data_IF_522333031418
#
_entry.id   IF_522333031418
#
_cell.length_a   1.000
_cell.length_b   1.000
_cell.length_c   1.000
_cell.angle_alpha   90.00
_cell.angle_beta   90.00
_cell.angle_gamma   90.00
#
_symmetry.space_group_name_H-M   'P 1'
#
loop_
_entity.id
_entity.type
_entity.pdbx_description
1 polymer ?
#
# COMPACT_ATOMS: atom_id res chain seq x y z
N UNK A 1 -24.15 -14.58 27.60
CA UNK A 1 -23.53 -14.59 26.53
C UNK A 1 -22.57 -15.63 26.23
N UNK A 2 -22.99 -16.87 25.85
CA UNK A 2 -21.55 -17.80 25.49
C UNK A 2 -21.37 -17.48 24.20
N UNK A 3 -19.99 -17.25 23.64
CA UNK A 3 -19.81 -16.65 22.60
C UNK A 3 -19.60 -18.00 22.18
N UNK A 4 -20.26 -18.32 21.03
CA UNK A 4 -19.77 -19.47 20.05
C UNK A 4 -18.46 -19.98 19.65
N UNK A 5 -17.98 -20.60 20.51
CA UNK A 5 -16.16 -20.58 19.88
C UNK A 5 -16.31 -21.03 18.78
N UNK A 6 -16.45 -20.59 17.70
CA UNK A 6 -16.46 -21.06 16.38
C UNK A 6 -15.24 -22.05 16.14
N UNK A 7 -15.28 -23.18 15.51
CA UNK A 7 -13.31 -23.91 15.79
C UNK A 7 -12.49 -22.88 15.12
N UNK A 8 -11.32 -23.09 15.96
CA UNK A 8 -10.23 -22.14 15.18
C UNK A 8 -9.35 -23.11 13.88
N UNK A 9 -8.90 -21.93 12.84
CA UNK A 9 -9.18 -22.68 11.30
C UNK A 9 -7.29 -23.09 11.65
N UNK A 10 -7.01 -24.64 10.98
CA UNK A 10 -5.63 -24.43 11.32
C UNK A 10 -5.13 -23.87 10.30
N UNK A 11 -3.55 -23.17 10.43
CA UNK A 11 -2.54 -22.70 10.30
C UNK A 11 -2.37 -23.23 8.33
N UNK A 12 -2.70 -24.44 8.20
CA UNK A 12 -2.64 -24.83 6.60
C UNK A 12 -3.65 -24.58 6.36
N UNK A 13 -4.89 -25.03 6.69
CA UNK A 13 -6.03 -24.13 5.76
C UNK A 13 -6.02 -22.95 5.65
N UNK A 14 -6.13 -22.10 6.30
CA UNK A 14 -5.85 -20.70 6.88
C UNK A 14 -4.84 -20.02 5.47
N UNK A 15 -3.72 -20.35 5.21
CA UNK A 15 -2.99 -20.67 4.32
C UNK A 15 -3.45 -20.77 3.23
N UNK A 16 -3.88 -22.32 2.81
CA UNK A 16 -4.59 -22.35 1.51
C UNK A 16 -5.51 -21.64 0.84
N UNK A 17 -6.50 -20.96 1.85
CA UNK A 17 -7.57 -20.13 2.04
C UNK A 17 -7.03 -18.69 1.11
N UNK A 18 -6.04 -18.28 1.72
CA UNK A 18 -5.94 -17.29 1.85
C UNK A 18 -4.79 -17.36 0.34
N UNK A 19 -4.35 -18.14 -0.43
CA UNK A 19 -3.69 -18.30 -1.52
C UNK A 19 -5.07 -18.39 -2.37
N UNK A 20 -5.88 -19.41 -2.28
CA UNK A 20 -7.04 -19.34 -2.77
C UNK A 20 -8.01 -18.21 -3.35
N UNK A 21 -7.96 -17.14 -2.26
CA UNK A 21 -8.89 -15.95 -2.39
C UNK A 21 -7.90 -14.80 -3.12
N UNK A 22 -6.58 -15.00 -3.23
CA UNK A 22 -6.12 -14.02 -4.14
C UNK A 22 -5.76 -15.37 -5.23
N UNK A 23 -5.60 -15.99 -5.65
CA UNK A 23 -5.83 -16.47 -7.03
C UNK A 23 -7.36 -15.91 -7.16
N UNK A 24 -7.98 -16.08 -6.82
CA UNK A 24 -9.78 -15.83 -7.37
C UNK A 24 -9.75 -14.29 -7.60
N UNK A 25 -8.69 -13.38 -7.01
CA UNK A 25 -9.20 -12.03 -7.27
C UNK A 25 -7.81 -11.51 -8.69
N UNK A 26 -6.98 -12.65 -9.04
CA UNK A 26 -6.26 -12.53 -10.04
C UNK A 26 -6.97 -12.44 -11.09
N UNK A 27 -7.88 -13.72 -11.23
CA UNK A 27 -8.62 -14.35 -12.24
C UNK A 27 -9.79 -13.45 -12.43
N UNK A 28 -10.28 -13.15 -11.53
CA UNK A 28 -11.64 -12.40 -11.65
C UNK A 28 -11.01 -10.46 -11.86
N UNK A 29 -10.09 -9.91 -11.64
CA UNK A 29 -9.39 -9.05 -12.09
C UNK A 29 -9.20 -9.18 -13.34
N UNK A 30 -8.49 -10.21 -13.92
CA UNK A 30 -7.70 -10.73 -15.22
C UNK A 30 -8.94 -10.96 -16.37
N UNK A 31 -9.74 -10.99 -15.87
CA UNK A 31 -11.45 -11.71 -16.31
C UNK A 31 -11.90 -10.29 -16.98
N UNK A 32 -11.71 -9.29 -15.98
CA UNK A 32 -12.86 -8.32 -16.27
C UNK A 32 -11.77 -6.80 -17.05
N UNK A 33 -10.43 -6.93 -16.70
CA UNK A 33 -9.43 -6.54 -17.60
C UNK A 33 -8.96 -6.80 -18.66
N UNK A 34 -9.90 -8.13 -19.63
CA UNK A 34 -9.91 -8.03 -20.86
C UNK A 34 -11.63 -8.09 -21.37
N UNK A 35 -12.25 -8.78 -20.64
CA UNK A 35 -13.43 -8.85 -20.70
C UNK A 35 -14.82 -7.08 -21.14
N UNK A 36 -14.36 -6.44 -20.03
CA UNK A 36 -14.79 -5.47 -19.63
C UNK A 36 -14.38 -3.97 -20.39
N UNK A 37 -12.70 -4.02 -20.20
CA UNK A 37 -11.90 -3.37 -20.76
C UNK A 37 -10.70 -3.78 -21.53
N UNK A 38 -11.36 -4.64 -22.85
CA UNK A 38 -10.54 -4.86 -24.04
C UNK A 38 -9.65 -3.74 -24.44
N UNK A 39 -10.00 -2.43 -24.65
CA UNK A 39 -9.62 -1.33 -25.16
C UNK A 39 -9.27 -0.03 -24.21
N UNK A 40 -8.98 -0.80 -22.77
CA UNK A 40 -8.44 0.08 -21.44
C UNK A 40 -9.45 0.93 -21.32
N UNK A 41 -9.11 1.71 -20.11
CA UNK A 41 -10.75 2.62 -19.45
C UNK A 41 -10.53 4.19 -20.59
N UNK A 42 -11.38 5.12 -20.22
CA UNK A 42 -11.56 6.29 -20.48
C UNK A 42 -11.05 6.96 -20.14
N UNK A 43 -9.99 6.64 -19.23
CA UNK A 43 -9.60 7.71 -18.39
C UNK A 43 -7.90 7.65 -18.92
N UNK A 44 -7.23 8.72 -19.58
CA UNK A 44 -6.25 9.21 -20.32
C UNK A 44 -4.96 8.68 -19.51
N UNK A 45 -4.97 8.55 -18.02
CA UNK A 45 -3.72 8.42 -17.28
C UNK A 45 -3.44 7.27 -17.63
N UNK A 46 -4.54 6.74 -18.17
CA UNK A 46 -4.24 4.55 -18.43
C UNK A 46 -2.73 4.78 -19.22
N UNK A 47 -3.37 5.57 -20.66
CA UNK A 47 -2.10 5.60 -21.60
C UNK A 47 -1.29 6.52 -21.29
N UNK A 48 -0.81 7.23 -20.31
CA UNK A 48 0.42 7.66 -19.22
C UNK A 48 1.34 6.71 -19.29
N UNK A 49 0.69 5.92 -17.93
CA UNK A 49 1.16 4.88 -17.31
C UNK A 49 1.73 3.79 -18.39
N UNK A 50 1.10 3.51 -19.33
CA UNK A 50 1.53 2.44 -20.06
C UNK A 50 2.34 3.11 -20.71
N UNK A 51 2.63 4.19 -21.68
CA UNK A 51 4.04 5.04 -21.92
C UNK A 51 5.30 5.03 -21.38
N UNK A 52 4.82 5.78 -19.95
CA UNK A 52 5.96 5.40 -19.29
C UNK A 52 6.54 4.12 -18.62
N UNK A 53 5.47 2.98 -18.82
CA UNK A 53 5.93 1.54 -18.65
C UNK A 53 7.00 1.27 -19.76
N UNK A 54 6.31 1.27 -21.32
CA UNK A 54 7.06 1.60 -22.48
C UNK A 54 8.73 2.15 -22.45
N UNK A 55 8.79 3.37 -21.75
CA UNK A 55 9.86 4.16 -21.88
C UNK A 55 10.96 3.60 -20.87
N UNK A 56 10.33 3.44 -19.74
CA UNK A 56 11.19 2.47 -18.77
C UNK A 56 11.88 1.29 -19.20
N UNK A 57 11.07 0.29 -19.76
CA UNK A 57 11.81 -0.94 -20.65
C UNK A 57 12.19 -0.36 -21.78
N UNK A 58 12.47 0.54 -22.60
CA UNK A 58 13.77 1.33 -23.64
C UNK A 58 14.42 1.88 -22.19
N UNK A 59 14.84 2.27 -21.71
CA UNK A 59 15.89 2.46 -20.20
C UNK A 59 15.72 4.04 -20.67
N UNK A 60 14.28 4.47 -20.72
CA UNK A 60 14.03 6.47 -21.02
C UNK A 60 13.26 6.75 -19.79
N UNK A 61 13.50 8.05 -18.96
CA UNK A 61 12.81 8.52 -18.14
C UNK A 61 12.12 10.32 -18.82
N UNK A 62 12.56 10.44 -20.20
CA UNK A 62 11.99 10.88 -20.90
C UNK A 62 12.10 11.01 -21.93
N UNK A 63 10.97 11.56 -22.99
CA UNK A 63 11.20 11.75 -24.13
C UNK A 63 11.91 12.93 -25.51
N UNK A 64 12.19 13.03 -26.03
CA UNK A 64 13.44 14.01 -27.24
C UNK A 64 12.25 14.12 -28.36
N UNK A 65 11.10 15.02 -28.52
CA UNK A 65 10.15 14.97 -29.55
C UNK A 65 11.67 15.56 -30.83
N UNK A 66 11.78 14.55 -32.04
CA UNK A 66 12.16 15.20 -33.49
C UNK A 66 12.22 16.20 -34.03
N UNK A 67 10.87 17.07 -33.30
CA UNK A 67 10.46 18.25 -34.05
C UNK A 67 9.72 18.87 -32.72
N UNK A 68 10.49 20.57 -32.21
CA UNK A 68 9.93 21.47 -31.44
C UNK A 68 8.28 21.27 -31.39
N UNK A 69 7.56 21.34 -30.28
CA UNK A 69 6.19 21.65 -30.59
C UNK A 69 4.91 20.58 -31.75
N UNK A 70 5.31 20.25 -31.96
CA UNK A 70 4.46 18.80 -32.57
C UNK A 70 4.35 18.17 -31.91
N UNK A 71 5.04 17.38 -31.30
CA UNK A 71 4.76 16.09 -30.01
C UNK A 71 4.13 17.14 -28.82
N UNK A 72 2.85 16.99 -28.38
CA UNK A 72 2.69 17.45 -27.17
C UNK A 72 1.70 16.09 -26.54
N UNK A 73 2.09 14.99 -25.65
CA UNK A 73 2.16 14.07 -25.21
C UNK A 73 0.95 14.33 -23.94
N UNK A 74 0.18 13.94 -23.61
CA UNK A 74 -1.05 14.10 -22.66
C UNK A 74 -0.62 13.55 -21.02
N UNK A 75 -0.11 14.70 -20.27
CA UNK A 75 0.50 14.44 -19.24
C UNK A 75 1.67 14.56 -19.36
N UNK A 76 2.01 15.22 -19.82
CA UNK A 76 4.03 14.93 -20.33
C UNK A 76 4.03 16.48 -19.85
N UNK A 77 5.42 16.84 -18.89
CA UNK A 77 5.83 17.97 -18.85
C UNK A 77 7.00 18.56 -19.73
N UNK A 78 7.22 19.61 -20.13
CA UNK A 78 7.88 19.89 -20.79
C UNK A 78 8.91 20.96 -19.97
N UNK A 79 10.49 20.51 -19.97
CA UNK A 79 11.40 20.84 -19.74
C UNK A 79 12.77 20.96 -20.75
N UNK A 80 12.77 21.93 -21.34
CA UNK A 80 13.43 22.33 -22.46
C UNK A 80 13.32 21.52 -23.95
N UNK A 81 13.95 20.65 -24.31
CA UNK A 81 14.38 20.00 -25.27
C UNK A 81 13.42 18.53 -24.99
N UNK A 82 12.82 18.43 -24.00
CA UNK A 82 12.74 17.05 -23.00
C UNK A 82 11.42 17.55 -22.67
N UNK A 83 10.90 15.77 -22.68
CA UNK A 83 9.33 15.47 -21.98
C UNK A 83 9.47 14.66 -20.89
N UNK A 84 9.28 14.89 -20.08
CA UNK A 84 8.70 13.83 -18.96
C UNK A 84 7.10 13.72 -18.05
N UNK A 85 6.98 12.17 -17.69
CA UNK A 85 5.56 11.98 -17.52
C UNK A 85 5.50 12.77 -16.19
N UNK A 86 4.15 13.22 -15.76
CA UNK A 86 4.21 14.08 -14.78
C UNK A 86 4.06 12.71 -13.90
N UNK A 87 3.72 11.68 -14.16
CA UNK A 87 3.70 10.85 -12.52
C UNK A 87 4.85 9.87 -11.92
N UNK A 88 4.81 9.55 -11.33
CA UNK A 88 5.75 9.26 -10.54
C UNK A 88 6.29 7.49 -11.25
N UNK A 89 7.44 6.96 -11.17
CA UNK A 89 7.42 5.88 -12.04
C UNK A 89 7.19 4.75 -11.38
N UNK A 90 6.77 4.69 -10.26
CA UNK A 90 6.77 3.55 -9.69
C UNK A 90 5.60 2.56 -10.27
N UNK A 91 4.39 2.85 -10.06
CA UNK A 91 3.33 2.14 -10.90
C UNK A 91 3.35 1.84 -12.44
N UNK A 92 4.08 2.72 -13.14
CA UNK A 92 4.73 2.33 -14.56
C UNK A 92 5.67 1.20 -14.65
N UNK A 93 6.42 1.25 -13.67
CA UNK A 93 7.78 -0.32 -13.49
C UNK A 93 6.89 -1.15 -12.96
N UNK A 94 5.87 -1.34 -12.19
CA UNK A 94 5.07 -2.46 -11.90
C UNK A 94 4.47 -3.54 -13.31
N UNK A 95 4.18 -2.16 -13.82
CA UNK A 95 2.81 -2.53 -15.21
C UNK A 95 4.58 -2.95 -16.10
N UNK A 96 5.47 -2.58 -16.26
CA UNK A 96 6.71 -2.98 -17.11
C UNK A 96 7.15 -4.19 -16.80
N UNK A 97 7.48 -4.48 -15.44
CA UNK A 97 7.61 -5.81 -14.74
C UNK A 97 6.20 -7.00 -15.49
N UNK A 98 5.08 -6.54 -15.50
CA UNK A 98 3.88 -7.14 -15.68
C UNK A 98 4.48 -7.56 -17.57
N UNK A 99 5.10 -6.51 -18.31
CA UNK A 99 4.76 -7.13 -19.60
C UNK A 99 6.24 -7.69 -20.08
N UNK A 100 7.31 -7.85 -19.12
CA UNK A 100 8.17 -8.39 -19.19
C UNK A 100 7.98 -9.93 -18.89
N UNK A 101 6.61 -10.27 -18.18
CA UNK A 101 6.39 -11.46 -17.55
C UNK A 101 5.28 -12.27 -18.91
N UNK A 102 4.81 -11.53 -19.97
CA UNK A 102 4.00 -12.18 -20.76
C UNK A 102 3.37 -11.00 -21.80
N UNK A 103 2.99 -9.87 -20.75
CA UNK A 103 1.82 -8.72 -20.73
C UNK A 103 1.46 -7.57 -20.20
N UNK A 104 1.38 -6.47 -19.89
CA UNK A 104 0.90 -5.65 -18.86
C UNK A 104 0.00 -6.11 -18.14
N UNK A 105 -1.23 -6.82 -18.60
CA UNK A 105 -2.43 -7.26 -17.89
C UNK A 105 -1.86 -8.46 -16.87
N UNK A 106 -0.81 -9.11 -16.91
CA UNK A 106 -0.54 -9.89 -16.00
C UNK A 106 0.22 -9.06 -14.75
N UNK A 107 0.53 -7.82 -14.42
CA UNK A 107 0.80 -6.88 -13.38
C UNK A 107 -0.66 -6.73 -12.71
N UNK A 108 -1.82 -6.12 -13.17
CA UNK A 108 -3.03 -6.22 -13.08
C UNK A 108 -3.18 -6.85 -12.27
N UNK A 109 -3.18 -8.61 -12.42
CA UNK A 109 -3.60 -9.88 -12.00
C UNK A 109 -3.08 -10.26 -10.78
N UNK A 110 -1.57 -9.72 -10.71
CA UNK A 110 -0.57 -9.91 -9.72
C UNK A 110 -0.44 -9.12 -8.70
N UNK A 111 -1.04 -7.71 -8.94
CA UNK A 111 -0.96 -7.21 -8.19
C UNK A 111 -2.61 -7.04 -7.11
N UNK A 112 -3.56 -7.63 -7.55
CA UNK A 112 -5.07 -7.97 -7.33
C UNK A 112 -4.66 -8.82 -6.08
N UNK A 113 -4.28 -9.82 -6.43
CA UNK A 113 -3.60 -10.94 -5.45
C UNK A 113 -2.41 -10.59 -4.67
N UNK A 114 -1.92 -10.05 -4.44
CA UNK A 114 -1.09 -9.39 -3.92
C UNK A 114 -1.89 -8.23 -2.89
N UNK A 115 -2.75 -7.45 -3.24
CA UNK A 115 -3.93 -6.59 -2.22
C UNK A 115 -4.55 -7.62 -1.25
N UNK A 116 -5.20 -8.41 -1.83
CA UNK A 116 -6.16 -9.56 -1.39
C UNK A 116 -5.10 -10.20 0.05
N UNK A 117 -3.92 -10.80 -0.28
CA UNK A 117 -3.17 -11.31 0.23
C UNK A 117 -2.99 -10.49 1.09
N UNK A 118 -2.45 -9.36 1.43
CA UNK A 118 -1.97 -8.31 2.08
C UNK A 118 -3.11 -7.88 2.90
N UNK A 119 -4.47 -7.79 2.54
CA UNK A 119 -5.50 -7.38 3.44
C UNK A 119 -5.54 -8.71 4.43
N UNK A 120 -5.97 -9.84 3.87
CA UNK A 120 -5.69 -11.04 4.92
C UNK A 120 -4.54 -10.74 5.67
N UNK A 121 -3.11 -10.93 5.51
CA UNK A 121 -2.41 -10.18 6.77
C UNK A 121 -2.37 -9.62 7.45
N UNK A 122 -2.98 -8.38 6.64
CA UNK A 122 -3.20 -7.06 7.77
C UNK A 122 -4.43 -7.45 8.90
N UNK A 123 -5.19 -7.91 8.42
CA UNK A 123 -6.30 -8.15 9.30
C UNK A 123 -6.36 -9.54 10.22
N UNK A 124 -4.98 -10.56 9.56
CA UNK A 124 -4.74 -11.31 10.52
C UNK A 124 -3.61 -10.70 11.75
N UNK A 125 -3.13 -9.83 11.52
CA UNK A 125 -2.45 -9.24 12.87
C UNK A 125 -3.44 -8.99 13.88
N UNK A 126 -4.52 -8.06 13.28
CA UNK A 126 -5.28 -7.70 14.28
C UNK A 126 -6.53 -8.51 14.73
N UNK A 127 -7.11 -9.18 14.03
CA UNK A 127 -7.73 -10.38 14.39
C UNK A 127 -7.82 -11.52 14.39
N UNK A 128 -9.06 -12.50 14.60
CA UNK A 128 -8.60 -13.42 14.33
C UNK A 128 -8.42 -14.25 13.03
N UNK A 129 -8.07 -15.35 12.31
CA UNK A 129 -8.17 -16.25 10.80
C UNK A 129 -9.81 -15.91 10.20
N UNK A 130 -10.67 -16.04 10.53
CA UNK A 130 -11.79 -16.33 10.08
C UNK A 130 -12.35 -14.72 9.97
N UNK A 131 -12.54 -13.62 10.12
CA UNK A 131 -12.07 -12.41 9.99
C UNK A 131 -11.57 -12.02 8.83
N UNK A 132 -9.88 -12.55 9.53
CA UNK A 132 -8.98 -11.86 7.94
C UNK A 132 -9.66 -12.62 7.05
N UNK A 133 -9.90 -13.82 6.40
CA UNK A 133 -10.41 -14.02 5.38
C UNK A 133 -11.85 -13.94 4.92
N UNK A 134 -12.29 -13.11 5.92
CA UNK A 134 -13.87 -12.58 5.58
C UNK A 134 -13.06 -11.17 5.48
N UNK A 135 -12.70 -10.67 5.69
CA UNK A 135 -12.22 -9.04 5.10
C UNK A 135 -11.45 -8.94 3.89
N UNK A 136 -10.75 -10.31 3.33
CA UNK A 136 -10.36 -10.72 1.68
C UNK A 136 -11.53 -11.16 1.10
N UNK A 137 -12.36 -11.67 1.89
CA UNK A 137 -13.59 -12.12 0.57
C UNK A 137 -14.49 -10.48 0.67
N UNK A 138 -14.81 -9.95 1.12
CA UNK A 138 -15.54 -8.86 1.41
C UNK A 138 -14.84 -7.51 0.29
N UNK A 139 -13.35 -7.96 0.26
CA UNK A 139 -12.83 -6.77 -0.77
C UNK A 139 -12.55 -7.26 -2.35
N UNK A 140 -12.82 -8.57 -2.48
CA UNK A 140 -12.87 -9.26 -3.89
C UNK A 140 -14.51 -9.18 -3.98
N UNK A 141 -15.52 -8.64 -3.31
CA UNK A 141 -17.14 -8.71 -3.58
C UNK A 141 -17.12 -7.19 -4.01
N UNK A 142 -16.04 -6.60 -3.68
CA UNK A 142 -16.59 -4.59 -3.60
C UNK A 142 -16.48 -4.45 -5.53
N UNK A 143 -17.17 -4.07 -5.85
CA UNK A 143 -17.07 -3.64 -7.43
C UNK A 143 -15.96 -2.30 -8.03
N UNK A 144 -15.96 -1.85 -6.72
CA UNK A 144 -15.01 -0.51 -6.81
C UNK A 144 -13.29 -1.19 -6.97
N UNK A 145 -13.28 -1.70 -5.92
CA UNK A 145 -11.92 -2.30 -5.78
C UNK A 145 -11.48 -3.27 -7.61
N UNK A 146 -12.39 -4.14 -7.83
CA UNK A 146 -12.41 -5.31 -8.93
C UNK A 146 -11.73 -4.52 -10.56
N UNK A 147 -12.74 -3.16 -10.45
CA UNK A 147 -12.56 -2.06 -11.52
C UNK A 147 -11.73 -1.19 -11.07
N UNK A 148 -11.32 -0.82 -10.08
CA UNK A 148 -10.13 0.05 -10.11
C UNK A 148 -8.74 -0.85 -10.19
N UNK A 149 -8.73 -2.42 -9.46
CA UNK A 149 -7.36 -3.05 -10.09
C UNK A 149 -7.44 -3.88 -11.33
N UNK A 150 -8.63 -3.68 -12.14
CA UNK A 150 -8.14 -3.69 -13.98
C UNK A 150 -7.77 -3.20 -14.82
N UNK A 151 -7.62 -1.85 -14.31
CA UNK A 151 -7.10 -0.59 -15.13
C UNK A 151 -5.52 -0.53 -14.72
N UNK A 152 -5.17 0.65 -15.84
CA UNK A 152 -3.68 0.45 -15.76
C UNK A 152 -3.61 1.89 -14.67
N UNK A 153 -4.04 2.16 -14.01
CA UNK A 153 -4.35 3.21 -13.00
C UNK A 153 -3.26 3.21 -11.49
N UNK A 154 -2.70 3.93 -10.95
CA UNK A 154 -1.94 3.80 -9.75
C UNK A 154 -2.58 3.30 -8.18
N UNK A 155 -3.60 3.16 -7.94
CA UNK A 155 -4.86 3.04 -6.82
C UNK A 155 -4.25 2.05 -6.60
N UNK A 156 -4.35 0.46 -7.34
CA UNK A 156 -4.00 -1.04 -7.09
C UNK A 156 -2.72 -0.84 -6.47
N UNK A 157 -1.70 -0.74 -7.23
CA UNK A 157 -0.17 -0.58 -6.86
C UNK A 157 0.09 0.63 -5.64
N UNK A 158 -0.61 1.56 -5.07
CA UNK A 158 -0.49 2.63 -4.23
C UNK A 158 -0.91 1.67 -3.14
N UNK A 159 -1.79 0.82 -3.21
CA UNK A 159 -2.59 0.42 -2.26
C UNK A 159 -1.85 -0.98 -1.50
N UNK A 160 -1.23 -1.03 -2.58
CA UNK A 160 -0.07 -2.53 -2.29
C UNK A 160 0.70 -1.99 -1.52
N UNK A 161 1.73 -0.98 -1.59
CA UNK A 161 2.27 -0.45 -1.10
C UNK A 161 2.35 -0.23 0.38
N UNK A 162 1.06 0.30 0.68
CA UNK A 162 0.77 1.05 1.52
C UNK A 162 0.49 -0.50 2.48
N UNK A 163 -0.24 -1.44 2.21
CA UNK A 163 -0.63 -2.59 2.78
C UNK A 163 0.54 -3.28 3.08
N UNK A 164 1.21 -3.27 2.11
CA UNK A 164 2.83 -3.62 2.61
C UNK A 164 3.41 -3.51 3.55
N UNK A 165 3.48 -1.91 3.80
CA UNK A 165 4.20 -1.03 5.20
C UNK A 165 3.71 -1.66 6.31
N UNK A 166 1.65 -1.32 6.21
CA UNK A 166 0.88 -2.18 7.24
C UNK A 166 1.22 -3.26 7.85
N UNK A 167 1.47 -4.02 7.08
CA UNK A 167 1.68 -5.77 7.43
C UNK A 167 2.89 -5.83 8.25
N UNK A 168 4.14 -4.99 7.49
CA UNK A 168 5.14 -4.90 7.70
C UNK A 168 5.63 -4.30 9.52
N UNK A 169 5.03 -3.44 9.25
CA UNK A 169 4.74 -2.03 10.41
C UNK A 169 4.40 -3.22 11.74
N UNK A 170 2.97 -3.78 11.61
CA UNK A 170 1.99 -4.40 12.78
C UNK A 170 2.92 -5.88 12.97
N UNK A 171 3.94 -6.29 12.04
CA UNK A 171 4.33 -7.46 11.76
C UNK A 171 5.70 -7.40 12.58
N UNK A 172 6.32 -6.21 13.00
CA UNK A 172 7.50 -6.06 13.53
C UNK A 172 7.27 -5.23 14.95
N UNK A 173 6.10 -4.75 15.38
CA UNK A 173 5.82 -4.45 16.48
C UNK A 173 4.86 -5.05 17.28
N UNK A 174 4.41 -6.63 16.89
CA UNK A 174 3.98 -7.98 17.50
C UNK A 174 5.17 -8.84 17.84
N UNK A 175 6.26 -8.89 17.25
CA UNK A 175 7.64 -9.77 17.28
C UNK A 175 8.28 -9.52 17.84
N UNK A 176 8.68 -7.75 17.81
CA UNK A 176 9.91 -6.69 18.33
C UNK A 176 11.17 -7.12 17.47
N UNK A 177 10.95 -7.59 15.89
CA UNK A 177 11.94 -7.90 15.15
C UNK A 177 12.25 -6.10 14.39
N UNK A 178 12.67 -5.55 14.14
CA UNK A 178 12.96 -4.47 13.56
C UNK A 178 13.25 -5.02 12.04
N UNK A 179 13.58 -5.91 11.39
CA UNK A 179 13.83 -6.59 10.05
C UNK A 179 12.51 -6.66 9.73
N UNK A 180 11.31 -6.23 10.59
CA UNK A 180 10.18 -6.45 9.19
C UNK A 180 9.26 -4.99 9.50
N UNK A 181 10.32 -3.80 9.90
CA UNK A 181 10.00 -2.72 9.70
C UNK A 181 10.58 -2.13 8.73
N UNK A 182 12.07 -3.00 8.10
CA UNK A 182 12.66 -2.39 6.91
C UNK A 182 12.61 -3.82 5.63
N UNK A 183 11.73 -4.54 5.65
CA UNK A 183 11.27 -5.03 4.55
C UNK A 183 10.66 -5.20 3.64
N UNK A 184 10.44 -4.60 2.57
CA UNK A 184 9.70 -4.76 1.48
C UNK A 184 9.24 -6.05 1.15
N UNK A 185 8.04 -6.66 1.75
CA UNK A 185 7.73 -8.05 1.74
C UNK A 185 9.10 -9.21 1.49
N UNK A 186 9.38 -9.47 3.10
CA UNK A 186 10.11 -10.86 2.92
C UNK A 186 8.92 -11.99 2.81
N UNK A 187 9.21 -12.76 1.63
CA UNK A 187 8.23 -13.93 1.68
C UNK A 187 8.88 -14.69 2.13
N UNK A 188 8.37 -15.42 3.38
CA UNK A 188 8.82 -16.65 3.09
C UNK A 188 7.53 -17.50 4.52
N UNK A 189 7.16 -18.29 4.25
CA UNK A 189 6.07 -18.99 4.67
C UNK A 189 7.71 -19.75 5.83
N UNK A 190 7.59 -19.55 7.66
CA UNK A 190 7.97 -20.35 8.81
C UNK A 190 8.02 -21.63 8.47
N UNK A 191 9.14 -22.67 9.53
CA UNK A 191 9.08 -22.57 10.84
C UNK A 191 10.69 -21.82 11.60
N UNK A 192 10.58 -21.54 13.08
CA UNK A 192 10.95 -22.52 13.92
C UNK A 192 10.66 -21.76 15.35
N UNK A 193 10.26 -22.18 16.25
CA UNK A 193 9.95 -22.62 17.76
C UNK A 193 11.40 -21.62 17.99
N UNK A 194 10.54 -20.33 18.90
CA UNK A 194 11.32 -19.85 20.27
C UNK A 194 10.08 -18.98 20.82
N UNK A 195 9.68 -19.55 21.60
CA UNK A 195 8.67 -18.38 22.97
C UNK A 195 10.26 -17.63 23.37
N UNK A 196 9.71 -16.29 23.69
CA UNK A 196 9.41 -16.37 25.18
C UNK A 196 7.75 -15.60 25.05
N UNK A 197 7.11 -16.04 25.68
CA UNK A 197 5.82 -15.71 27.00
C UNK A 197 5.49 -14.05 26.25
N UNK A 198 4.10 -13.77 26.10
CA UNK A 198 4.16 -12.46 26.22
C UNK A 198 3.43 -12.06 27.66
N UNK A 199 4.52 -11.37 28.92
CA UNK A 199 3.88 -10.74 29.46
C UNK A 199 2.69 -10.02 29.22
N UNK A 200 1.34 -10.22 30.02
CA UNK A 200 0.13 -9.40 29.64
C UNK A 200 0.63 -8.03 29.63
N UNK A 201 0.31 -6.87 28.99
CA UNK A 201 1.01 -5.82 28.92
C UNK A 201 -0.69 -5.34 29.10
N UNK A 202 -1.16 -5.02 30.57
CA UNK A 202 -1.89 -4.31 31.00
C UNK A 202 -1.69 -2.94 31.05
N UNK A 203 -0.39 -2.22 30.54
CA UNK A 203 -0.30 -1.18 31.19
C UNK A 203 -0.17 0.01 29.34
N UNK A 204 -0.84 -0.48 27.79
CA UNK A 204 -1.04 0.06 27.08
C UNK A 204 -2.62 0.65 26.95
N UNK A 205 -3.36 -0.19 27.58
CA UNK A 205 -5.06 0.60 27.65
C UNK A 205 -4.90 1.79 27.96
N UNK A 206 -4.38 2.69 28.44
CA UNK A 206 -4.69 4.08 29.98
C UNK A 206 -4.03 5.24 28.89
N UNK A 207 -2.98 4.84 28.08
CA UNK A 207 -2.54 5.85 26.81
C UNK A 207 -2.92 6.59 26.27
N UNK A 208 -4.16 6.16 25.58
CA UNK A 208 -5.58 6.88 24.76
C UNK A 208 -6.19 7.96 25.64
N UNK A 209 -6.00 7.45 26.98
CA UNK A 209 -7.12 8.89 27.57
C UNK A 209 -5.75 9.95 28.29
N UNK A 210 -4.41 10.32 27.61
CA UNK A 210 -3.18 10.99 27.72
C UNK A 210 -2.55 12.17 26.80
N UNK A 211 -2.75 12.01 25.93
CA UNK A 211 -2.37 12.10 24.48
C UNK A 211 -3.16 13.74 24.19
N UNK A 212 -4.53 14.29 25.05
CA UNK A 212 -5.30 15.62 25.16
C UNK A 212 -4.61 16.91 25.82
N UNK A 213 -3.14 17.29 25.96
CA UNK A 213 -2.85 18.32 26.05
C UNK A 213 -1.69 19.14 26.34
N UNK A 214 -1.81 19.63 24.71
CA UNK A 214 -0.61 20.49 24.31
C UNK A 214 -0.73 21.93 25.38
N UNK A 215 0.30 21.91 25.98
CA UNK A 215 0.05 22.83 26.92
C UNK A 215 1.46 23.79 25.78
N UNK A 216 0.36 25.28 25.89
CA UNK A 216 1.65 26.20 25.47
C UNK A 216 2.14 26.96 26.37
N UNK A 217 3.49 26.83 26.65
CA UNK A 217 4.41 27.99 27.55
C UNK A 217 4.36 29.17 26.75
N UNK A 218 3.30 30.20 27.45
CA UNK A 218 3.31 31.56 27.26
C UNK A 218 4.33 31.44 28.70
N UNK A 219 5.48 32.37 28.29
CA UNK A 219 6.30 32.79 29.63
C UNK A 219 5.66 34.38 29.71
N UNK A 220 4.96 34.36 31.09
CA UNK A 220 5.02 35.69 31.72
C UNK A 220 6.12 35.99 32.59
N UNK A 221 6.28 37.38 32.02
CA UNK A 221 7.59 37.89 33.32
C UNK A 221 6.63 38.57 34.33
N UNK A 222 7.54 38.19 35.52
CA UNK A 222 6.76 39.57 37.03
C UNK A 222 7.71 40.05 36.62
N UNK A 223 6.57 41.80 37.20
CA UNK A 223 7.39 42.92 37.73
C UNK A 223 7.81 42.83 39.26
N UNK A 224 9.34 43.38 39.48
CA UNK A 224 9.27 43.53 40.67
C UNK A 224 10.13 45.25 40.61
N UNK A 225 9.92 46.00 41.43
CA UNK A 225 10.20 47.53 41.33
C UNK A 225 10.67 47.51 42.51
N UNK A 226 11.71 48.42 43.52
CA UNK A 226 11.91 49.79 43.02
C UNK A 226 13.15 49.99 43.38
N UNK A 227 13.10 52.04 42.76
CA UNK A 227 13.81 52.90 43.45
C UNK A 227 15.40 53.18 43.16
N UNK A 228 15.75 53.94 42.03
CA UNK A 228 16.04 55.42 42.55
C UNK A 228 17.36 55.30 43.19
N UNK A 229 18.94 56.27 43.39
CA UNK A 229 18.87 57.46 42.69
C UNK A 229 20.26 58.41 41.53
N UNK A 230 19.52 58.74 40.74
CA UNK A 230 20.52 60.09 40.66
C UNK A 230 21.99 59.79 40.71
N UNK A 231 22.48 60.36 39.29
CA UNK A 231 23.68 61.39 39.49
C UNK A 231 24.28 61.65 37.70
N UNK A 232 24.43 62.56 37.31
CA UNK A 232 25.07 63.40 36.04
C UNK A 232 24.52 62.60 34.71
#
# INVERSE_FOLDING_TARGET
MQRHQLPELTQRRFRIATVALAAVAAVVVWTVANQVFPYHSLNHDEGVYLQQAAMLLDGQLSLHPPVDGAFRPWFFVEDGDRLYPKYGPIPAAMFAVGKLAGGYRLALAAIAAGNVALVVGVARELFDRRTALLAGGLVIASPLYLIDSSVFLPYAPTTLWNLLFAYGYLRADRTGDRRWALSPASASLWPSSRGPTPRCCSRCRSSVTRCGRWRVTGGRRSPDRPSSPESD
#
